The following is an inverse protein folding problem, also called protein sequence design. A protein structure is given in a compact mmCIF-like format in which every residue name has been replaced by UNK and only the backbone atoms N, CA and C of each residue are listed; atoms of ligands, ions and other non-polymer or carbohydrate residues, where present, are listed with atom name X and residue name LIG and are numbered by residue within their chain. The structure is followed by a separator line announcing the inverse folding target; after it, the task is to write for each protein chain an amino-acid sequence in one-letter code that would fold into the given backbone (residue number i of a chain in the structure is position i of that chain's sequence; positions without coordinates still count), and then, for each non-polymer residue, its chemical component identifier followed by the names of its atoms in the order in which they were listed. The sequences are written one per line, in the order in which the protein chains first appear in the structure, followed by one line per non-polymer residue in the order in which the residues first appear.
data_IF_435906429659
#
_entry.id   IF_435906429659
#
_cell.length_a   1.000
_cell.length_b   1.000
_cell.length_c   1.000
_cell.angle_alpha   90.00
_cell.angle_beta   90.00
_cell.angle_gamma   90.00
#
_symmetry.space_group_name_H-M   'P 1'
#
loop_
_entity.id
_entity.type
_entity.pdbx_description
1 polymer ?
#
# COMPACT_ATOMS: atom_id res chain seq x y z
N UNK A 1 -2.76 1.44 -6.72
CA UNK A 1 -4.11 1.02 -5.89
C UNK A 1 -3.64 -0.33 -6.40
N UNK A 2 -4.39 -0.74 -7.38
CA UNK A 2 -4.65 -2.08 -8.33
C UNK A 2 -3.56 -2.76 -8.54
N UNK A 3 -2.16 -2.48 -8.56
CA UNK A 3 -0.91 -3.66 -8.57
C UNK A 3 -0.85 -4.74 -7.65
N UNK A 4 -0.74 -2.98 -6.07
CA UNK A 4 -0.57 -3.66 -4.97
C UNK A 4 -1.64 -4.86 -4.56
N UNK A 5 -3.15 -4.58 -4.15
CA UNK A 5 -4.05 -5.29 -4.31
C UNK A 5 -3.72 -6.91 -4.98
N UNK A 6 -3.37 -6.37 -6.05
CA UNK A 6 -3.63 -7.70 -6.97
C UNK A 6 -1.68 -8.36 -6.69
N UNK A 7 -0.84 -7.88 -5.96
CA UNK A 7 0.39 -8.53 -5.77
C UNK A 7 -0.25 -9.68 -4.36
N UNK A 8 -0.56 -8.79 -3.52
CA UNK A 8 -1.34 -9.29 -1.65
C UNK A 8 -2.21 -10.37 -2.11
N UNK A 9 -3.31 -10.33 -3.38
CA UNK A 9 -3.97 -11.13 -3.77
C UNK A 9 -3.14 -12.69 -4.18
N UNK A 10 -2.45 -12.25 -4.45
CA UNK A 10 -1.13 -13.66 -5.02
C UNK A 10 -0.68 -14.24 -3.82
N UNK A 11 -0.55 -13.52 -2.99
CA UNK A 11 0.53 -14.14 -1.62
C UNK A 11 -0.75 -14.50 -0.61
N UNK A 12 -2.26 -14.40 -0.93
CA UNK A 12 -3.54 -14.69 0.33
C UNK A 12 -3.37 -16.00 -0.60
N UNK A 13 -3.47 -16.31 -1.78
CA UNK A 13 -3.93 -17.42 -3.15
C UNK A 13 -2.75 -18.58 -2.25
N UNK A 14 -1.65 -18.28 -2.48
CA UNK A 14 -0.68 -18.68 -1.91
C UNK A 14 -0.62 -19.32 -0.22
N UNK A 15 -1.78 -18.65 0.44
CA UNK A 15 -1.87 -19.43 1.75
C UNK A 15 -1.25 -18.62 2.96
N UNK A 16 -0.55 -17.35 2.52
CA UNK A 16 0.50 -16.36 2.93
C UNK A 16 -0.78 -15.59 4.21
N UNK A 17 -0.39 -15.49 5.14
CA UNK A 17 -0.72 -14.25 6.01
C UNK A 17 -0.40 -13.47 6.04
N UNK A 18 -0.95 -12.36 5.29
CA UNK A 18 -0.23 -10.79 5.08
C UNK A 18 -0.66 -9.65 6.12
N UNK A 19 0.25 -9.27 6.90
CA UNK A 19 0.49 -8.20 7.77
C UNK A 19 0.64 -6.99 6.88
N UNK A 20 -0.44 -5.79 6.79
CA UNK A 20 -0.35 -4.60 5.99
C UNK A 20 -0.62 -3.01 7.24
N UNK A 21 0.02 -2.81 6.25
CA UNK A 21 -0.18 -0.95 7.08
C UNK A 21 0.28 0.27 6.22
N UNK A 22 -0.79 1.27 6.26
CA UNK A 22 -0.79 1.77 5.29
C UNK A 22 -1.02 3.24 5.92
N UNK A 23 -0.36 4.09 5.39
CA UNK A 23 0.24 5.45 6.29
C UNK A 23 -0.13 6.55 5.25
N UNK A 24 -1.11 7.73 5.46
CA UNK A 24 -1.58 8.27 4.40
C UNK A 24 -0.85 9.65 4.69
N UNK A 25 -0.31 10.24 3.63
CA UNK A 25 0.81 11.30 3.81
C UNK A 25 -0.15 12.79 3.43
N UNK A 26 -0.07 14.12 3.91
CA UNK A 26 -0.60 14.94 3.80
C UNK A 26 0.47 16.12 3.98
N UNK A 27 0.15 17.11 3.58
CA UNK A 27 1.52 18.47 3.36
C UNK A 27 0.56 19.43 4.02
N UNK A 28 1.65 20.35 5.12
CA UNK A 28 0.94 21.47 5.97
C UNK A 28 -0.44 20.97 6.49
N UNK A 29 -1.81 22.05 6.28
CA UNK A 29 -2.69 22.06 6.77
C UNK A 29 -3.53 21.60 5.53
N UNK A 30 -3.42 20.89 4.41
CA UNK A 30 -3.91 19.96 3.48
C UNK A 30 -4.94 18.70 4.19
N UNK A 31 -6.53 19.06 3.45
CA UNK A 31 -7.11 17.87 4.14
C UNK A 31 -7.03 16.88 2.83
N UNK A 32 -6.61 17.02 2.08
CA UNK A 32 -6.24 16.49 0.66
C UNK A 32 -5.25 15.16 0.86
N UNK A 33 -5.09 14.03 0.74
CA UNK A 33 -3.84 13.31 0.78
C UNK A 33 -2.99 13.44 -0.40
N UNK A 34 -1.57 13.65 -0.08
CA UNK A 34 -0.40 13.81 -1.44
C UNK A 34 -0.21 12.43 -1.49
N UNK A 35 -0.08 11.39 -0.89
CA UNK A 35 0.31 10.07 -1.10
C UNK A 35 -0.06 9.22 -0.32
N UNK A 36 -0.14 7.72 -0.03
CA UNK A 36 -0.19 6.84 0.97
C UNK A 36 0.63 5.89 0.93
N UNK A 37 1.45 5.43 1.70
CA UNK A 37 2.62 4.49 2.16
C UNK A 37 2.10 3.22 2.31
N UNK A 38 2.05 2.14 1.56
CA UNK A 38 2.19 0.92 1.87
C UNK A 38 2.82 0.07 2.12
N UNK A 39 2.98 -0.67 3.31
CA UNK A 39 4.05 -1.55 3.65
C UNK A 39 2.79 -3.04 3.94
N UNK A 40 3.27 -3.97 2.87
CA UNK A 40 2.57 -5.78 2.90
C UNK A 40 4.07 -6.55 3.36
N UNK A 41 3.92 -7.57 4.41
CA UNK A 41 4.85 -8.59 4.86
C UNK A 41 3.90 -9.49 4.72
N UNK A 42 3.95 -11.19 4.24
CA UNK A 42 3.19 -11.80 4.03
C UNK A 42 4.94 -13.15 4.65
N UNK A 43 3.85 -14.22 5.43
CA UNK A 43 4.58 -15.05 6.23
C UNK A 43 5.53 -16.07 5.34
N UNK A 44 5.14 -15.96 4.21
CA UNK A 44 5.56 -17.30 3.23
C UNK A 44 7.03 -15.66 2.15
N UNK A 45 7.75 -14.79 2.74
CA UNK A 45 8.29 -14.49 2.03
C UNK A 45 7.64 -13.37 1.30
N UNK A 46 6.49 -12.97 0.80
CA UNK A 46 5.82 -11.66 0.18
C UNK A 46 6.29 -10.66 0.92
N UNK A 47 7.24 -9.81 -0.12
CA UNK A 47 7.28 -8.46 0.69
C UNK A 47 6.67 -7.13 -0.29
N UNK A 48 6.13 -6.16 0.06
CA UNK A 48 5.45 -4.68 -1.00
C UNK A 48 6.21 -3.72 0.01
N UNK A 49 6.73 -2.47 -0.29
CA UNK A 49 6.95 -1.19 0.39
C UNK A 49 7.29 -0.49 -0.73
N UNK A 50 5.99 0.51 -0.85
CA UNK A 50 5.31 1.13 -2.08
C UNK A 50 4.78 2.75 -1.61
N UNK A 51 5.43 3.58 -2.23
CA UNK A 51 4.03 4.98 -2.07
C UNK A 51 3.84 5.51 -3.13
N UNK A 52 2.16 5.38 -3.11
CA UNK A 52 1.69 5.89 -4.00
C UNK A 52 1.03 7.77 -4.16
N UNK A 53 1.81 8.23 -4.80
CA UNK A 53 1.51 9.67 -5.08
C UNK A 53 0.23 10.14 -5.67
N UNK A 54 -0.44 10.48 -4.84
CA UNK A 54 -1.91 11.50 -5.36
C UNK A 54 -1.22 12.62 -6.63
N UNK A 55 -1.77 12.55 -7.41
CA UNK A 55 -1.02 13.63 -8.39
C UNK A 55 -1.78 14.98 -8.30
N UNK A 56 -0.96 15.72 -8.30
CA UNK A 56 -1.80 17.53 -8.54
C UNK A 56 -3.05 17.16 -9.44
N UNK A 57 -4.32 17.53 -8.88
CA UNK A 57 -5.33 17.61 -9.96
C UNK A 57 -6.48 16.33 -10.71
N UNK A 58 -6.55 15.43 -9.25
CA UNK A 58 -8.00 14.73 -9.62
C UNK A 58 -9.17 15.92 -8.86
#
# INVERSE_FOLDING_TARGET
MSEIERNIKKALERGEIVEMSSIPSYKGSSRILVGITIKAEGSGGFYEYVTILNPPGM
#
